data_IF_429011510337
#
_entry.id   IF_429011510337
#
_cell.length_a   1.000
_cell.length_b   1.000
_cell.length_c   1.000
_cell.angle_alpha   90.00
_cell.angle_beta   90.00
_cell.angle_gamma   90.00
#
_symmetry.space_group_name_H-M   'P 1'
#
loop_
_entity.id
_entity.type
_entity.pdbx_description
1 polymer ?
#
# COMPACT_ATOMS: atom_id res chain seq x y z
N UNK A 1 26.27 -0.44 4.89
CA UNK A 1 25.93 1.53 4.75
C UNK A 1 26.12 1.63 3.41
N UNK A 2 26.92 0.40 2.25
CA UNK A 2 26.85 0.81 0.63
C UNK A 2 25.95 0.05 0.11
N UNK A 3 25.20 -1.13 0.46
CA UNK A 3 24.27 -1.71 0.08
C UNK A 3 22.88 -0.75 0.21
N UNK A 4 22.44 -0.17 1.54
CA UNK A 4 21.23 0.82 1.54
C UNK A 4 21.60 1.95 0.38
N UNK A 5 22.45 2.53 0.47
CA UNK A 5 23.01 3.46 -0.67
C UNK A 5 22.72 3.15 -1.93
N UNK A 6 23.19 1.85 -2.46
CA UNK A 6 22.94 1.53 -3.98
C UNK A 6 20.86 1.29 -4.29
N UNK A 7 20.22 0.81 -2.89
CA UNK A 7 19.12 0.87 -2.79
C UNK A 7 18.26 2.17 -2.67
N UNK A 8 18.57 2.61 -1.95
CA UNK A 8 17.99 4.15 -2.26
C UNK A 8 18.39 4.74 -3.49
N UNK A 9 19.46 4.55 -3.91
CA UNK A 9 19.86 5.45 -5.53
C UNK A 9 19.14 4.73 -6.96
N UNK A 10 18.66 3.35 -6.86
CA UNK A 10 17.96 2.83 -7.50
C UNK A 10 16.48 3.25 -7.60
N UNK A 11 16.20 3.49 -6.26
CA UNK A 11 14.75 3.79 -5.94
C UNK A 11 14.22 5.02 -6.48
N UNK A 12 15.40 6.48 -6.06
CA UNK A 12 14.97 7.58 -6.50
C UNK A 12 14.96 7.86 -8.01
N UNK A 13 16.18 6.73 -9.01
CA UNK A 13 16.52 7.11 -10.30
C UNK A 13 14.92 6.86 -10.80
N UNK A 14 13.99 5.60 -10.12
CA UNK A 14 12.27 5.38 -10.55
C UNK A 14 11.84 6.36 -10.38
N UNK A 15 11.47 6.73 -9.20
CA UNK A 15 10.45 7.44 -8.64
C UNK A 15 10.79 9.22 -9.00
N UNK A 16 11.84 9.17 -9.38
CA UNK A 16 12.19 11.03 -9.75
C UNK A 16 11.45 11.08 -11.44
N UNK A 17 11.31 9.85 -12.03
CA UNK A 17 10.75 9.92 -13.33
C UNK A 17 9.38 9.89 -13.32
N UNK A 18 8.56 9.66 -12.45
CA UNK A 18 7.30 9.83 -12.58
C UNK A 18 6.55 11.35 -12.18
N UNK A 19 5.56 11.10 -13.08
CA UNK A 19 4.00 12.08 -13.07
C UNK A 19 3.29 12.05 -13.43
N UNK A 20 2.34 11.73 -12.22
CA UNK A 20 1.39 11.12 -12.30
C UNK A 20 0.60 12.34 -10.81
N UNK A 21 -0.73 12.32 -11.22
CA UNK A 21 -1.66 13.20 -9.67
C UNK A 21 -1.68 12.18 -8.91
N UNK A 22 -1.89 10.88 -9.01
CA UNK A 22 -2.14 9.96 -7.58
C UNK A 22 -0.82 9.09 -7.38
N UNK A 23 0.12 9.92 -7.80
CA UNK A 23 1.14 9.32 -7.64
C UNK A 23 2.60 10.29 -6.84
N UNK A 24 2.61 9.95 -6.10
CA UNK A 24 3.34 10.40 -4.62
C UNK A 24 4.67 11.40 -5.41
N UNK A 25 4.29 12.57 -5.46
CA UNK A 25 5.49 13.60 -6.59
C UNK A 25 7.04 13.22 -5.27
N UNK A 26 7.64 13.22 -6.46
CA UNK A 26 9.17 13.27 -5.65
C UNK A 26 9.57 14.95 -5.81
N UNK A 27 10.33 15.59 -4.85
CA UNK A 27 10.98 16.51 -5.12
C UNK A 27 12.50 16.94 -5.08
N UNK A 28 13.17 16.05 -4.14
CA UNK A 28 14.51 16.21 -4.09
C UNK A 28 15.30 14.44 -3.19
N UNK A 29 16.58 14.17 -3.80
CA UNK A 29 16.97 13.08 -2.73
C UNK A 29 18.46 13.85 -2.30
N UNK A 30 18.80 14.02 -0.86
CA UNK A 30 19.93 14.17 -0.42
C UNK A 30 20.79 12.67 0.29
N UNK A 31 21.89 13.05 -0.17
CA UNK A 31 22.99 11.45 0.50
C UNK A 31 23.11 11.81 1.47
N UNK A 32 22.84 12.72 2.55
CA UNK A 32 23.53 13.60 3.77
C UNK A 32 21.74 14.33 4.46
N UNK A 33 21.43 14.03 5.76
CA UNK A 33 20.32 14.49 6.59
C UNK A 33 20.29 15.91 6.91
N UNK A 34 19.45 16.15 7.30
CA UNK A 34 19.44 17.65 8.15
C UNK A 34 20.63 18.10 8.77
N UNK A 35 20.77 17.21 9.58
CA UNK A 35 22.09 16.71 10.78
C UNK A 35 23.13 16.54 10.09
N UNK A 36 24.07 16.90 8.82
CA UNK A 36 24.99 16.65 8.24
C UNK A 36 25.27 15.53 7.93
N UNK A 37 24.57 14.16 8.39
CA UNK A 37 25.02 13.09 8.72
C UNK A 37 25.18 12.31 7.60
N UNK A 38 25.83 11.20 7.24
CA UNK A 38 25.84 10.39 6.09
C UNK A 38 24.31 9.47 5.87
N UNK A 39 23.14 9.88 6.34
CA UNK A 39 21.74 9.39 6.40
C UNK A 39 20.82 10.01 4.42
N UNK A 40 20.70 8.97 3.94
CA UNK A 40 19.90 9.56 2.35
C UNK A 40 18.42 10.10 2.91
N UNK A 41 18.15 11.26 2.53
CA UNK A 41 16.98 11.41 2.68
C UNK A 41 16.25 11.95 1.58
N UNK A 42 15.12 10.95 0.75
CA UNK A 42 13.82 11.34 0.13
C UNK A 42 12.89 12.74 0.82
N UNK A 43 12.84 13.64 -0.15
CA UNK A 43 11.79 14.80 0.08
C UNK A 43 10.54 14.41 -1.26
N UNK A 44 9.40 14.37 -0.78
CA UNK A 44 8.21 14.47 -1.58
C UNK A 44 7.06 15.47 -1.07
N UNK A 45 6.21 15.77 -1.89
CA UNK A 45 5.01 16.19 -1.62
C UNK A 45 4.86 15.93 -0.47
N UNK A 46 3.79 16.87 0.42
CA UNK A 46 3.17 16.95 1.71
C UNK A 46 1.68 16.76 1.43
N UNK A 47 1.49 15.36 1.67
CA UNK A 47 -0.21 14.78 1.87
C UNK A 47 -0.57 15.17 3.55
N UNK A 48 -1.49 16.50 3.47
CA UNK A 48 -1.83 16.56 4.91
C UNK A 48 -2.95 16.21 5.57
N UNK A 49 -3.65 15.60 5.25
CA UNK A 49 -4.10 14.25 5.52
C UNK A 49 -3.91 12.88 5.89
N UNK A 50 -2.66 12.97 5.83
CA UNK A 50 -1.64 11.61 6.48
C UNK A 50 -2.00 10.47 5.03
N UNK A 51 -2.22 8.83 5.96
CA UNK A 51 -2.61 7.73 4.92
C UNK A 51 -4.33 7.64 5.10
N UNK A 52 -4.72 7.03 4.43
CA UNK A 52 -5.49 6.10 3.90
C UNK A 52 -6.20 5.29 5.46
N UNK A 53 -5.13 4.77 5.80
CA UNK A 53 -5.43 3.79 7.05
C UNK A 53 -5.56 4.57 7.99
N UNK A 54 -5.12 5.58 8.18
CA UNK A 54 -6.07 7.03 9.37
C UNK A 54 -7.05 7.59 9.14
N UNK A 55 -7.08 7.60 8.02
CA UNK A 55 -8.97 7.82 7.79
C UNK A 55 -9.96 7.14 7.93
N UNK A 56 -9.52 5.84 7.66
CA UNK A 56 -10.26 4.28 7.48
C UNK A 56 -10.68 4.42 9.12
N UNK A 57 -9.29 4.31 9.42
CA UNK A 57 -9.54 3.90 10.94
C UNK A 57 -10.35 5.40 12.07
N UNK A 58 -10.36 6.22 11.46
CA UNK A 58 -11.15 7.57 11.98
C UNK A 58 -12.77 7.22 12.01
N UNK A 59 -12.62 7.00 10.74
CA UNK A 59 -14.53 6.05 9.99
C UNK A 59 -14.94 5.46 10.70
N UNK A 60 -14.17 4.58 11.21
CA UNK A 60 -14.57 3.12 11.81
C UNK A 60 -15.19 3.40 13.58
N UNK A 61 -14.06 4.52 14.00
CA UNK A 61 -14.29 4.68 15.48
C UNK A 61 -15.30 5.90 15.16
N UNK A 62 -15.71 7.12 14.88
CA UNK A 62 -16.44 8.13 14.50
C UNK A 62 -17.33 7.64 13.50
N UNK A 63 -18.37 6.94 13.30
CA UNK A 63 -19.21 6.81 12.06
C UNK A 63 -20.56 7.81 11.96
N UNK A 64 -20.87 8.70 12.68
CA UNK A 64 -21.29 9.83 12.75
C UNK A 64 -20.72 11.20 12.29
N UNK A 65 -18.87 11.11 12.38
CA UNK A 65 -18.57 12.03 11.59
C UNK A 65 -17.14 11.58 10.73
N UNK A 66 -17.85 10.80 9.97
CA UNK A 66 -17.36 9.91 8.74
C UNK A 66 -16.26 11.44 8.14
N UNK A 67 -15.12 11.12 7.45
CA UNK A 67 -14.50 12.34 6.83
C UNK A 67 -14.87 12.04 4.94
N UNK A 68 -15.19 10.37 4.85
CA UNK A 68 -15.23 10.05 3.58
C UNK A 68 -16.69 9.55 3.21
N UNK A 69 -17.55 10.24 2.32
CA UNK A 69 -18.46 10.34 1.57
C UNK A 69 -18.36 8.91 0.61
N UNK A 70 -19.69 8.71 -0.18
CA UNK A 70 -19.47 7.57 -1.27
C UNK A 70 -18.40 8.80 -2.49
N UNK A 71 -19.12 9.63 -2.52
CA UNK A 71 -18.20 10.56 -3.72
C UNK A 71 -16.59 10.49 -3.85
N UNK A 72 -16.01 10.99 -2.42
CA UNK A 72 -15.13 10.67 -1.80
C UNK A 72 -14.09 9.34 -2.22
N UNK A 73 -15.05 8.68 -1.75
CA UNK A 73 -14.55 6.95 -2.12
C UNK A 73 -14.05 6.46 -3.34
N UNK A 74 -15.45 6.74 -4.22
CA UNK A 74 -15.00 6.58 -5.92
C UNK A 74 -14.05 7.14 -6.10
N UNK A 75 -13.75 8.49 -6.04
CA UNK A 75 -12.61 9.23 -6.53
C UNK A 75 -11.50 8.93 -5.97
N UNK A 76 -10.92 8.08 -4.57
CA UNK A 76 -10.26 7.60 -4.19
C UNK A 76 -9.86 6.02 -4.77
N UNK A 77 -10.82 5.39 -5.24
CA UNK A 77 -10.78 4.51 -6.14
C UNK A 77 -10.17 4.41 -7.22
N UNK A 78 -10.87 5.65 -7.90
CA UNK A 78 -10.56 5.79 -9.59
C UNK A 78 -9.06 6.24 -9.08
N UNK A 79 -8.57 7.55 -8.21
CA UNK A 79 -7.35 7.60 -8.41
C UNK A 79 -5.99 6.58 -8.40
N UNK A 80 -6.52 5.68 -7.51
CA UNK A 80 -5.47 4.62 -6.95
C UNK A 80 -5.61 3.88 -8.48
N UNK A 81 -6.29 3.36 -8.88
CA UNK A 81 -6.57 2.69 -10.20
C UNK A 81 -6.03 3.46 -11.60
N UNK A 82 -6.12 4.61 -11.37
CA UNK A 82 -5.19 5.31 -12.16
C UNK A 82 -3.72 5.06 -12.15
N UNK A 83 -3.23 5.44 -10.50
CA UNK A 83 -2.10 5.94 -10.55
C UNK A 83 -1.15 4.34 -10.56
N UNK A 84 -1.87 3.31 -10.31
CA UNK A 84 -1.48 1.52 -10.16
C UNK A 84 -1.84 2.14 -11.96
N UNK A 85 -2.68 1.71 -12.91
CA UNK A 85 -2.35 1.97 -13.99
C UNK A 85 -1.25 2.47 -15.24
N UNK A 86 -1.20 3.71 -14.55
CA UNK A 86 0.39 4.65 -14.55
C UNK A 86 1.45 3.85 -14.35
N UNK A 87 2.07 3.16 -13.63
CA UNK A 87 3.04 2.33 -12.80
C UNK A 87 3.11 1.59 -13.64
N UNK A 88 2.23 0.64 -13.90
CA UNK A 88 2.01 -0.51 -14.88
C UNK A 88 2.48 -0.58 -16.40
N UNK A 89 2.08 1.12 -16.58
CA UNK A 89 2.66 1.11 -17.84
C UNK A 89 3.81 1.08 -18.37
N UNK A 90 4.74 1.72 -17.36
CA UNK A 90 5.80 2.27 -16.97
C UNK A 90 7.09 0.99 -16.35
N UNK A 91 6.11 -0.21 -16.28
CA UNK A 91 7.15 -1.33 -15.81
C UNK A 91 7.05 -1.74 -14.33
N UNK A 92 6.48 -1.07 -13.75
CA UNK A 92 6.80 -0.50 -12.21
C UNK A 92 5.45 -1.17 -11.46
N UNK A 93 6.67 -2.55 -10.63
CA UNK A 93 5.38 -2.65 -9.90
C UNK A 93 5.04 -2.32 -8.36
N UNK A 94 3.84 -1.87 -7.74
CA UNK A 94 4.70 -1.43 -6.35
C UNK A 94 4.66 -2.47 -5.32
N UNK A 95 3.82 -3.82 -5.42
CA UNK A 95 4.62 -4.53 -4.65
C UNK A 95 3.92 -4.81 -3.74
N UNK A 96 3.81 -3.66 -2.68
CA UNK A 96 3.01 -3.63 -1.38
C UNK A 96 1.88 -2.60 -1.08
N UNK A 97 1.07 -2.45 -2.30
CA UNK A 97 -0.06 -1.54 -1.95
C UNK A 97 -1.10 -1.83 -0.86
N UNK A 98 -1.27 -1.01 -0.03
CA UNK A 98 -2.39 -1.05 1.25
C UNK A 98 -2.78 0.29 1.22
N UNK A 99 -4.02 0.28 2.24
CA UNK A 99 -4.12 1.99 2.75
C UNK A 99 -3.08 2.90 3.40
N UNK A 100 -2.08 1.96 4.34
CA UNK A 100 -0.87 3.03 4.96
C UNK A 100 0.05 3.30 3.64
N UNK A 101 0.16 2.82 2.61
CA UNK A 101 0.93 3.12 1.46
C UNK A 101 0.15 4.61 0.45
N UNK A 102 -0.92 4.88 1.31
CA UNK A 102 -1.78 6.16 0.11
C UNK A 102 -1.59 6.87 0.69
N UNK A 103 -1.26 8.26 0.67
CA UNK A 103 -1.41 9.43 1.14
C UNK A 103 -2.77 9.83 0.56
N UNK A 104 -3.43 10.87 1.23
CA UNK A 104 -4.10 11.73 0.94
C UNK A 104 -4.06 13.17 0.97
N UNK A 105 -3.91 13.73 0.27
CA UNK A 105 -3.98 15.21 0.08
C UNK A 105 -5.10 16.57 0.27
N UNK A 106 -4.68 17.36 0.62
CA UNK A 106 -5.78 18.34 0.92
C UNK A 106 -7.31 18.34 0.22
N UNK A 107 -7.59 17.56 -1.25
CA UNK A 107 -8.37 17.74 -1.64
C UNK A 107 -9.24 16.42 -1.46
N UNK A 108 -8.14 15.56 -0.48
CA UNK A 108 -9.41 14.12 -0.16
C UNK A 108 -8.66 13.25 -1.80
N UNK A 109 -7.75 13.50 -2.35
CA UNK A 109 -7.23 12.60 -3.73
C UNK A 109 -6.21 11.65 -3.17
N UNK A 110 -6.13 10.79 -3.85
CA UNK A 110 -5.29 9.58 -3.44
C UNK A 110 -3.68 9.86 -4.29
N UNK A 111 -2.23 9.62 -3.07
CA UNK A 111 -1.12 9.77 -3.57
C UNK A 111 -0.35 8.43 -3.24
N UNK A 112 -0.53 7.61 -4.51
CA UNK A 112 0.73 6.85 -4.32
C UNK A 112 1.71 6.51 -3.65
N UNK A 113 1.91 6.57 -2.72
CA UNK A 113 3.45 6.72 -2.41
C UNK A 113 4.22 5.03 -2.01
N UNK A 114 5.34 5.30 -1.24
CA UNK A 114 6.25 4.18 -1.17
C UNK A 114 6.70 2.70 -1.69
N UNK A 115 6.92 3.23 -2.95
CA UNK A 115 7.32 2.31 -4.32
C UNK A 115 8.12 1.05 -4.01
N UNK A 116 8.58 0.27 -3.22
CA UNK A 116 9.16 -0.86 -3.06
C UNK A 116 10.58 -0.59 -2.61
N UNK A 117 10.83 0.95 -1.64
CA UNK A 117 11.76 0.77 -0.73
C UNK A 117 12.23 -0.53 -0.15
N UNK A 118 11.31 -1.30 0.37
CA UNK A 118 11.42 -2.21 1.03
C UNK A 118 11.72 -3.49 0.72
N UNK A 119 11.63 -3.51 -0.73
CA UNK A 119 11.35 -5.26 -1.50
C UNK A 119 12.31 -5.12 -3.13
N UNK A 120 13.42 -5.12 -3.27
CA UNK A 120 14.45 -5.77 -4.53
C UNK A 120 14.56 -7.29 -3.93
N UNK A 121 14.19 -8.10 -3.02
CA UNK A 121 14.63 -9.01 -2.91
C UNK A 121 13.60 -10.07 -1.60
N UNK A 122 12.49 -9.56 -1.89
CA UNK A 122 11.48 -10.14 -0.71
C UNK A 122 10.70 -11.27 -1.54
N UNK A 123 11.57 -12.55 -1.49
CA UNK A 123 10.72 -13.62 -1.32
C UNK A 123 10.58 -14.39 0.02
N UNK A 124 9.33 -14.61 -0.14
CA UNK A 124 8.55 -14.91 1.73
C UNK A 124 9.59 -15.95 2.06
N UNK A 125 10.65 -15.36 2.72
CA UNK A 125 11.54 -16.35 3.70
C UNK A 125 11.16 -16.79 4.80
N UNK A 126 11.35 -17.89 5.24
CA UNK A 126 11.02 -18.67 6.84
C UNK A 126 10.58 -17.23 7.79
N UNK A 127 11.53 -16.39 7.52
CA UNK A 127 11.51 -14.93 8.71
C UNK A 127 10.45 -14.48 8.42
N UNK A 128 9.77 -13.96 7.22
CA UNK A 128 8.44 -13.50 7.48
C UNK A 128 7.38 -14.78 7.88
N UNK A 129 7.48 -15.98 7.19
CA UNK A 129 6.77 -16.56 7.93
C UNK A 129 6.54 -16.81 9.14
N UNK A 130 7.96 -16.60 9.80
CA UNK A 130 7.77 -16.85 11.50
C UNK A 130 7.13 -15.54 12.00
N UNK A 131 7.53 -14.12 11.71
CA UNK A 131 7.16 -12.51 12.19
C UNK A 131 5.81 -12.48 12.10
N UNK A 132 5.43 -13.40 10.74
CA UNK A 132 3.70 -13.35 10.40
C UNK A 132 2.92 -14.31 11.77
N UNK A 133 3.35 -15.44 12.37
CA UNK A 133 3.28 -16.27 12.78
C UNK A 133 3.46 -15.47 14.44
N UNK A 134 4.22 -14.87 14.36
CA UNK A 134 4.36 -14.13 16.20
C UNK A 134 3.34 -12.34 16.12
N UNK A 135 2.49 -12.66 14.89
CA UNK A 135 1.84 -11.22 14.97
C UNK A 135 1.82 -10.22 14.48
N UNK A 136 3.25 -9.73 14.29
CA UNK A 136 3.95 -8.69 13.58
C UNK A 136 3.89 -8.25 12.59
N UNK A 137 3.02 -9.26 11.08
CA UNK A 137 2.96 -8.29 10.13
C UNK A 137 1.64 -9.14 9.43
N UNK A 138 0.59 -8.94 10.44
CA UNK A 138 -0.67 -9.43 10.14
C UNK A 138 -1.88 -9.04 9.19
N UNK A 139 -1.77 -7.18 8.94
CA UNK A 139 -2.23 -6.48 8.27
C UNK A 139 -1.79 -6.37 6.97
N UNK A 140 -0.05 -6.52 6.42
CA UNK A 140 0.19 -6.76 5.46
C UNK A 140 -0.36 -7.86 4.37
N UNK A 141 -0.41 -8.91 5.32
CA UNK A 141 -0.50 -10.18 4.85
C UNK A 141 -1.75 -10.46 3.80
N UNK A 142 -2.74 -9.92 4.43
CA UNK A 142 -4.45 -9.78 3.75
C UNK A 142 -4.38 -9.10 2.46
N UNK A 143 -3.37 -8.20 2.17
CA UNK A 143 -3.48 -7.70 0.45
C UNK A 143 -2.60 -8.02 0.01
N UNK A 144 -1.59 -9.11 0.26
CA UNK A 144 -0.90 -10.27 -0.68
C UNK A 144 -1.56 -11.49 -1.24
N UNK A 145 -1.47 -11.79 -2.60
CA UNK A 145 -2.38 -12.34 -3.76
C UNK A 145 -1.86 -13.80 -3.46
N UNK A 146 -2.45 -14.76 -3.59
CA UNK A 146 -1.87 -16.20 -3.28
C UNK A 146 -0.51 -16.73 -4.22
N UNK A 147 -0.38 -15.80 -5.35
CA UNK A 147 0.63 -16.15 -5.95
C UNK A 147 1.76 -15.23 -5.13
N UNK A 148 1.73 -14.36 -4.48
CA UNK A 148 3.43 -14.07 -3.54
C UNK A 148 3.09 -15.14 -2.35
N UNK A 149 2.29 -15.39 -1.96
CA UNK A 149 1.98 -16.26 -1.19
C UNK A 149 2.67 -18.20 -1.07
N UNK A 150 2.26 -18.43 -1.98
CA UNK A 150 2.80 -19.86 -2.61
C UNK A 150 4.02 -19.89 -3.37
N UNK A 151 4.08 -18.81 -4.34
CA UNK A 151 5.42 -18.27 -5.10
C UNK A 151 6.63 -17.48 -4.95
N UNK A 152 6.43 -16.65 -4.59
CA UNK A 152 6.28 -15.56 -3.89
C UNK A 152 6.99 -14.70 -5.46
N UNK A 153 5.79 -14.69 -6.74
CA UNK A 153 5.89 -14.22 -7.62
C UNK A 153 5.26 -12.70 -7.53
N UNK A 154 5.43 -11.84 -8.02
CA UNK A 154 4.83 -10.65 -8.38
C UNK A 154 4.81 -10.39 -9.29
N UNK A 155 3.52 -9.84 -9.48
CA UNK A 155 3.06 -9.18 -11.07
C UNK A 155 2.25 -7.98 -10.76
N UNK A 156 1.82 -7.59 -11.70
CA UNK A 156 0.84 -6.62 -11.81
C UNK A 156 -1.12 -7.17 -12.01
N UNK A 157 -0.93 -8.43 -11.71
CA UNK A 157 -2.31 -8.49 -11.14
C UNK A 157 -2.08 -9.25 -9.48
N UNK A 158 -0.48 -8.79 -9.05
CA UNK A 158 -0.69 -8.53 -7.55
C UNK A 158 -0.98 -7.41 -7.13
N UNK A 159 -0.81 -5.93 -8.08
CA UNK A 159 -0.81 -5.14 -7.28
C UNK A 159 -2.82 -4.81 -7.72
N UNK A 160 -3.42 -5.22 -8.71
CA UNK A 160 -4.46 -5.23 -9.14
C UNK A 160 -5.25 -6.45 -7.77
N UNK A 161 -4.78 -6.95 -7.18
CA UNK A 161 -5.53 -8.10 -6.18
C UNK A 161 -5.30 -7.09 -4.97
N UNK A 162 -4.34 -6.58 -4.20
CA UNK A 162 -4.14 -6.03 -3.57
C UNK A 162 -5.23 -4.51 -3.85
N UNK A 163 -5.02 -4.12 -5.14
CA UNK A 163 -6.14 -2.83 -4.87
C UNK A 163 -7.43 -3.59 -4.62
N UNK A 164 -7.93 -4.72 -4.93
CA UNK A 164 -9.08 -5.06 -4.71
C UNK A 164 -9.50 -4.84 -3.40
N UNK A 165 -8.52 -5.32 -1.91
CA UNK A 165 -8.41 -5.12 -1.22
C UNK A 165 -8.73 -3.76 -0.85
N UNK A 166 -8.21 -3.27 -0.71
CA UNK A 166 -8.04 -1.17 -0.30
C UNK A 166 -9.36 -0.96 -1.12
N UNK A 167 -10.52 -1.24 -2.31
CA UNK A 167 -11.70 -1.17 -2.47
C UNK A 167 -12.69 -1.71 -1.36
N UNK A 168 -12.03 -2.85 -1.11
CA UNK A 168 -13.49 -3.22 -0.30
C UNK A 168 -13.06 -3.16 1.07
N UNK A 169 -11.79 -2.12 1.66
CA UNK A 169 -12.36 -1.79 2.82
C UNK A 169 -12.55 -0.11 2.92
N UNK A 170 -12.53 0.17 1.21
CA UNK A 170 -13.08 2.13 1.45
C UNK A 170 -14.92 1.33 1.28
N UNK A 171 -14.96 0.56 0.50
CA UNK A 171 -16.50 0.30 0.46
C UNK A 171 -17.10 -0.15 1.65
N UNK A 172 -16.58 -0.83 2.54
CA UNK A 172 -17.34 -1.74 4.00
C UNK A 172 -16.83 -0.79 5.14
N UNK A 173 -15.66 -0.18 5.07
CA UNK A 173 -15.22 0.39 6.11
C UNK A 173 -14.54 -0.61 6.95
N UNK A 174 -14.28 -2.07 6.55
CA UNK A 174 -14.16 -3.08 7.68
C UNK A 174 -12.56 -3.49 7.21
N UNK A 175 -11.82 -4.21 8.09
CA UNK A 175 -10.62 -4.12 8.05
C UNK A 175 -10.35 -5.86 7.12
N UNK A 176 -10.21 -6.26 5.81
CA UNK A 176 -10.19 -7.43 5.57
C UNK A 176 -9.70 -8.33 6.16
N UNK A 177 -10.49 -9.68 6.29
CA UNK A 177 -9.92 -10.80 7.72
C UNK A 177 -9.63 -10.24 9.22
N UNK A 178 -10.63 -9.24 9.47
CA UNK A 178 -10.19 -8.25 10.55
C UNK A 178 -9.63 -9.63 11.94
N UNK A 179 -10.72 -11.05 11.98
CA UNK A 179 -10.61 -11.63 13.25
C UNK A 179 -9.87 -13.08 13.28
N UNK A 180 -8.77 -13.07 11.52
CA UNK A 180 -7.97 -14.27 11.25
C UNK A 180 -6.87 -13.81 11.73
N UNK A 181 -6.36 -14.83 12.48
CA UNK A 181 -5.21 -15.44 12.70
C UNK A 181 -4.29 -16.03 11.31
N UNK A 182 -3.21 -16.21 11.52
CA UNK A 182 -2.20 -16.62 10.74
C UNK A 182 -2.83 -17.84 9.98
N UNK A 183 -3.41 -18.88 10.97
CA UNK A 183 -3.55 -20.12 10.15
C UNK A 183 -4.86 -19.57 9.43
N UNK A 184 -5.40 -19.12 10.18
CA UNK A 184 -6.75 -19.04 9.10
C UNK A 184 -6.72 -18.00 7.92
N UNK A 185 -6.32 -17.40 7.77
CA UNK A 185 -5.90 -16.26 6.69
C UNK A 185 -5.43 -17.11 5.81
N UNK A 186 -4.28 -17.90 6.16
CA UNK A 186 -3.47 -18.76 5.05
C UNK A 186 -4.67 -19.74 4.60
N UNK A 187 -4.95 -20.49 5.47
CA UNK A 187 -6.00 -21.50 4.92
C UNK A 187 -6.93 -20.82 4.35
N UNK A 188 -8.21 -19.62 4.40
CA UNK A 188 -8.83 -18.75 3.57
C UNK A 188 -8.02 -18.49 2.57
N UNK A 189 -7.14 -18.40 2.34
CA UNK A 189 -6.32 -17.76 0.99
C UNK A 189 -5.76 -18.96 -0.09
N UNK A 190 -5.50 -20.40 0.56
CA UNK A 190 -5.66 -21.58 0.25
C UNK A 190 -6.74 -21.74 -0.93
N UNK A 191 -7.89 -21.99 0.00
CA UNK A 191 -9.12 -22.21 -0.14
C UNK A 191 -9.67 -21.17 -1.30
N UNK A 192 -9.28 -20.22 -1.87
CA UNK A 192 -9.50 -18.99 -2.21
C UNK A 192 -11.11 -18.51 -2.00
N UNK A 193 -11.09 -18.50 -0.41
CA UNK A 193 -12.08 -17.76 0.56
C UNK A 193 -12.38 -15.81 0.40
N UNK A 194 -13.01 -15.49 0.22
CA UNK A 194 -12.76 -13.77 0.22
C UNK A 194 -13.87 -13.32 1.40
N UNK A 195 -13.01 -11.85 2.10
CA UNK A 195 -14.64 -11.46 3.09
C UNK A 195 -15.64 -11.43 2.22
N UNK A 196 -16.77 -11.56 3.22
CA UNK A 196 -17.91 -11.06 2.49
C UNK A 196 -18.33 -9.68 2.38
N UNK A 197 -19.26 -9.39 1.71
CA UNK A 197 -19.65 -8.01 1.21
C UNK A 197 -21.24 -8.10 1.42
N UNK A 198 -21.08 -7.58 3.06
CA UNK A 198 -22.77 -7.68 3.31
C UNK A 198 -23.21 -6.25 3.84
N UNK A 199 -22.87 -5.30 2.50
CA UNK A 199 -23.44 -4.34 2.18
C UNK A 199 -24.49 -3.70 0.75
N UNK A 200 -25.05 -2.98 0.41
CA UNK A 200 -25.83 -2.95 -0.61
C UNK A 200 -24.87 -1.79 -1.41
N UNK A 201 -23.78 -2.39 -1.98
CA UNK A 201 -23.18 -0.98 -3.32
C UNK A 201 -24.33 -0.35 -4.23
N UNK A 202 -24.27 1.04 -3.94
CA UNK A 202 -24.68 2.15 -4.64
C UNK A 202 -24.50 1.75 -6.20
#
# INVERSE_FOLDING_TARGET
TYKLFQIISREVNIISKLNHPSVLKFILYSPINFKHKRKPVIITEYAINGTLSNILEHDRNFPKDRILDDTHKLIIMYGIASGISYLHHHNILHRDLKPENILIDDFLHPKIGDFGLSKSDCQINESVLTKAADGEIKGTLAYMSPEIWFHGEYSKSSDVYAFGFVAYELITNMNPYQNFDFFKLFSAIKKSERPEINIEIP
#
